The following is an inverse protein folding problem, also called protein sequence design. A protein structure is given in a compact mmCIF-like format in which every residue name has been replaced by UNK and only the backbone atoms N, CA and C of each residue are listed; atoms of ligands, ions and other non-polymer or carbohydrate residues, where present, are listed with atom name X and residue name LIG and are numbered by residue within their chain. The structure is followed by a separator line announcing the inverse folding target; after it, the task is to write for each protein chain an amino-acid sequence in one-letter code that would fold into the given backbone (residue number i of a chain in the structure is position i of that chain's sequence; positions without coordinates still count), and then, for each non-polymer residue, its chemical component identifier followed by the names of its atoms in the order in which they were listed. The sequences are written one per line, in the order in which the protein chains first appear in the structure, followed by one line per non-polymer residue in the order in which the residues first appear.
data_IF_126896415542
#
_entry.id   IF_126896415542
#
_cell.length_a   1.000
_cell.length_b   1.000
_cell.length_c   1.000
_cell.angle_alpha   90.00
_cell.angle_beta   90.00
_cell.angle_gamma   90.00
#
_symmetry.space_group_name_H-M   'P 1'
#
loop_
_entity.id
_entity.type
_entity.pdbx_description
1 polymer ?
#
# COMPACT_ATOMS: atom_id res chain seq x y z
N UNK A 1 24.00 -1.45 -13.23
CA UNK A 1 24.28 -0.97 -11.87
C UNK A 1 22.90 -1.48 -10.95
N UNK A 2 23.00 -2.07 -10.19
CA UNK A 2 22.01 -2.89 -9.54
C UNK A 2 20.54 -1.78 -9.33
N UNK A 3 19.80 -1.62 -10.17
CA UNK A 3 17.88 -1.54 -9.55
C UNK A 3 16.81 -2.79 -9.77
N UNK A 4 17.52 -3.69 -9.70
CA UNK A 4 16.63 -5.16 -9.94
C UNK A 4 17.03 -5.98 -8.43
N UNK A 5 17.93 -5.68 -7.26
CA UNK A 5 18.48 -6.46 -6.12
C UNK A 5 17.68 -6.15 -5.00
N UNK A 6 16.93 -4.58 -4.60
CA UNK A 6 16.05 -4.09 -3.69
C UNK A 6 14.75 -4.04 -3.70
N UNK A 7 13.87 -5.59 -3.67
CA UNK A 7 13.20 -5.23 -3.55
C UNK A 7 12.32 -6.53 -2.15
N UNK A 8 12.84 -7.69 -2.33
CA UNK A 8 13.17 -8.55 -0.88
C UNK A 8 14.70 -9.08 -0.94
N UNK A 9 15.94 -7.95 -0.66
CA UNK A 9 17.62 -8.45 -1.08
C UNK A 9 17.91 -9.19 0.20
N UNK A 10 17.43 -9.64 1.36
CA UNK A 10 18.12 -10.16 2.82
C UNK A 10 17.57 -11.17 2.73
N UNK A 11 16.23 -11.89 2.29
CA UNK A 11 15.43 -13.52 3.09
C UNK A 11 16.25 -14.14 2.24
N UNK A 12 17.55 -15.10 2.73
CA UNK A 12 17.78 -16.75 2.36
C UNK A 12 16.65 -17.62 2.07
N UNK A 13 15.13 -17.00 2.33
CA UNK A 13 14.50 -17.86 3.23
C UNK A 13 13.46 -17.58 1.65
N UNK A 14 12.62 -18.96 1.67
CA UNK A 14 11.66 -19.22 0.32
C UNK A 14 10.25 -19.06 1.42
N UNK A 15 9.40 -17.81 0.44
CA UNK A 15 8.45 -17.21 0.79
C UNK A 15 7.48 -17.61 0.24
N UNK A 16 5.84 -17.64 0.75
CA UNK A 16 5.04 -17.00 -0.57
C UNK A 16 4.60 -15.58 -0.11
N UNK A 17 4.51 -15.41 -1.55
CA UNK A 17 4.55 -13.69 -2.32
C UNK A 17 3.24 -13.19 -1.75
N UNK A 18 1.90 -14.32 -1.50
CA UNK A 18 0.31 -13.30 -0.99
C UNK A 18 0.53 -13.87 0.69
N UNK A 19 1.27 -14.31 1.23
CA UNK A 19 1.40 -13.97 2.69
C UNK A 19 2.12 -12.76 2.96
N UNK A 20 3.36 -12.48 2.15
CA UNK A 20 4.47 -10.96 2.64
C UNK A 20 3.49 -9.88 2.24
N UNK A 21 2.85 -10.43 1.09
CA UNK A 21 1.91 -9.05 0.73
C UNK A 21 0.94 -8.69 1.91
N UNK A 22 0.21 -9.99 2.37
CA UNK A 22 -1.07 -9.60 3.17
C UNK A 22 -0.16 -9.17 4.89
N UNK A 23 0.87 -9.38 5.11
CA UNK A 23 1.92 -9.65 6.36
C UNK A 23 2.39 -7.62 6.08
N UNK A 24 2.56 -7.11 5.08
CA UNK A 24 3.21 -6.16 4.81
C UNK A 24 1.93 -5.06 4.48
N UNK A 25 0.76 -5.37 4.52
CA UNK A 25 -0.77 -5.05 3.95
C UNK A 25 -0.08 -3.83 2.99
N UNK A 26 0.41 -4.44 1.90
CA UNK A 26 0.39 -3.39 0.46
C UNK A 26 -0.74 -4.22 -0.18
N UNK A 27 -1.08 -3.48 -0.97
CA UNK A 27 -1.98 -4.10 -2.12
C UNK A 27 -1.33 -4.86 -3.63
N UNK A 28 0.32 -5.02 -3.50
CA UNK A 28 1.18 -5.59 -4.21
C UNK A 28 2.08 -5.78 -4.17
N UNK A 29 2.56 -6.49 -4.57
CA UNK A 29 3.79 -7.32 -4.30
C UNK A 29 5.28 -6.50 -4.64
N UNK A 30 4.58 -5.50 -5.80
CA UNK A 30 5.70 -4.90 -6.31
C UNK A 30 6.08 -3.42 -5.56
N UNK A 31 5.15 -3.65 -4.84
CA UNK A 31 5.10 -2.08 -3.97
C UNK A 31 5.68 -1.96 -2.23
N UNK A 32 5.91 -3.58 -2.31
CA UNK A 32 7.04 -3.62 -1.41
C UNK A 32 8.24 -2.74 -1.61
N UNK A 33 8.78 -2.15 -0.58
CA UNK A 33 10.52 -1.50 -0.55
C UNK A 33 10.99 -2.10 0.92
N UNK A 34 12.27 -2.21 0.65
CA UNK A 34 12.91 -2.30 1.57
C UNK A 34 12.82 -2.14 3.25
N UNK A 35 12.07 -0.07 3.04
CA UNK A 35 12.14 -0.26 4.23
C UNK A 35 10.85 -0.86 4.94
N UNK A 36 9.92 -1.11 3.82
CA UNK A 36 8.46 -1.94 4.41
C UNK A 36 8.84 -3.45 5.66
N UNK A 37 10.39 -3.52 5.26
CA UNK A 37 10.30 -5.37 5.52
C UNK A 37 11.54 -5.20 6.64
N UNK A 38 11.87 -5.80 7.63
CA UNK A 38 13.01 -6.24 8.65
C UNK A 38 12.70 -7.49 8.73
N UNK A 39 14.22 -7.69 8.87
CA UNK A 39 14.69 -9.66 8.51
C UNK A 39 15.44 -9.57 10.22
N UNK A 40 14.12 -10.14 10.98
CA UNK A 40 15.49 -10.65 12.44
C UNK A 40 16.22 -11.52 12.05
N UNK A 41 17.31 -12.23 12.69
CA UNK A 41 17.70 -13.41 12.72
C UNK A 41 16.94 -14.46 13.74
N UNK A 42 16.65 -13.91 14.69
CA UNK A 42 15.43 -14.66 15.92
C UNK A 42 14.72 -13.59 16.42
N UNK A 43 13.59 -14.76 16.97
CA UNK A 43 12.67 -13.50 18.34
C UNK A 43 12.28 -14.26 18.94
N UNK A 44 12.90 -14.38 20.03
CA UNK A 44 12.64 -14.70 21.66
C UNK A 44 11.40 -14.22 22.08
N UNK A 45 10.32 -14.55 22.98
CA UNK A 45 9.34 -13.63 23.69
C UNK A 45 10.14 -13.42 24.57
N UNK A 46 9.67 -11.91 25.07
CA UNK A 46 10.99 -11.51 25.72
C UNK A 46 10.83 -11.84 27.11
N UNK A 47 11.19 -12.58 27.91
CA UNK A 47 11.35 -13.14 29.41
C UNK A 47 11.83 -12.03 30.53
N UNK A 48 13.54 -11.60 30.38
CA UNK A 48 13.64 -11.01 30.89
C UNK A 48 14.00 -9.55 30.69
N UNK A 49 14.31 -8.99 31.34
CA UNK A 49 14.51 -6.98 31.52
C UNK A 49 15.06 -6.30 30.19
N UNK A 50 16.29 -7.52 29.96
CA UNK A 50 17.45 -7.24 28.81
C UNK A 50 16.34 -7.31 27.81
N UNK A 51 16.13 -8.63 27.34
CA UNK A 51 15.30 -8.88 26.33
C UNK A 51 13.63 -8.15 25.78
N UNK A 52 13.50 -7.67 27.18
CA UNK A 52 12.18 -6.66 26.81
C UNK A 52 12.50 -5.28 26.44
N UNK A 53 14.16 -4.06 26.82
CA UNK A 53 14.26 -3.89 26.26
C UNK A 53 14.77 -3.55 25.06
N UNK A 54 15.49 -4.76 24.46
CA UNK A 54 15.58 -5.16 23.22
C UNK A 54 14.53 -4.90 21.98
N UNK A 55 13.26 -5.99 22.40
CA UNK A 55 12.19 -5.93 21.76
C UNK A 55 11.29 -4.62 21.84
N UNK A 56 11.30 -3.97 22.66
CA UNK A 56 10.48 -2.67 22.72
C UNK A 56 11.27 -1.40 21.60
N UNK A 57 12.69 -1.46 22.10
CA UNK A 57 13.59 -0.47 20.51
C UNK A 57 13.54 -0.76 19.56
N UNK A 58 13.32 -2.74 18.80
CA UNK A 58 12.98 -3.17 17.49
C UNK A 58 11.53 -2.79 17.65
N UNK A 59 10.45 -2.61 17.95
CA UNK A 59 9.43 -2.28 17.98
C UNK A 59 9.06 -0.42 17.96
N UNK A 60 9.75 0.24 18.71
CA UNK A 60 9.86 1.38 18.30
C UNK A 60 10.33 1.84 16.74
N UNK A 61 11.68 1.31 16.85
CA UNK A 61 12.21 1.65 15.23
C UNK A 61 11.72 1.31 14.23
N UNK A 62 10.47 0.19 14.24
CA UNK A 62 9.50 -0.03 13.36
C UNK A 62 8.81 0.95 13.16
N UNK A 63 7.87 1.66 14.17
CA UNK A 63 6.81 3.14 13.79
C UNK A 63 8.11 4.07 13.18
N UNK A 64 9.17 4.66 13.53
CA UNK A 64 10.03 5.31 13.17
C UNK A 64 10.64 5.36 11.65
N UNK A 65 10.62 4.26 11.24
CA UNK A 65 11.20 3.36 10.08
C UNK A 65 10.18 2.69 9.15
N UNK A 66 8.95 2.96 9.32
CA UNK A 66 7.63 3.02 8.56
C UNK A 66 7.59 1.08 7.97
N UNK A 67 8.61 0.09 9.10
CA UNK A 67 8.78 -1.19 8.74
C UNK A 67 6.95 -1.60 8.92
N UNK A 68 6.48 -2.44 8.29
CA UNK A 68 5.44 -3.32 8.42
C UNK A 68 5.24 -4.53 8.58
N UNK A 69 6.28 -5.33 8.33
CA UNK A 69 6.62 -6.63 8.74
C UNK A 69 7.75 -7.01 9.09
N UNK A 70 8.00 -7.84 10.52
CA UNK A 70 9.20 -8.84 10.43
C UNK A 70 9.03 -9.66 10.03
N UNK A 71 10.40 -10.30 9.39
CA UNK A 71 10.58 -12.07 8.81
C UNK A 71 11.23 -12.36 9.90
N UNK A 72 10.94 -13.58 10.63
CA UNK A 72 11.75 -13.69 11.15
C UNK A 72 11.57 -15.59 11.00
N UNK A 73 12.90 -16.32 11.04
CA UNK A 73 12.91 -17.77 10.78
C UNK A 73 12.90 -18.48 12.29
N UNK A 74 11.59 -19.28 12.67
CA UNK A 74 11.27 -19.71 13.57
C UNK A 74 10.89 -21.23 13.66
N UNK A 75 11.53 -21.75 14.48
CA UNK A 75 10.81 -23.97 14.83
C UNK A 75 9.55 -23.64 14.94
N UNK A 76 8.89 -24.46 14.42
CA UNK A 76 7.63 -24.97 15.07
C UNK A 76 7.16 -24.60 16.47
N UNK A 77 8.24 -24.95 17.30
CA UNK A 77 8.12 -24.80 18.86
C UNK A 77 7.87 -22.86 19.07
N UNK A 78 8.89 -22.70 18.35
CA UNK A 78 8.88 -21.19 18.80
C UNK A 78 7.64 -20.42 17.82
N UNK A 79 7.18 -20.92 17.37
CA UNK A 79 5.85 -20.20 16.83
C UNK A 79 4.83 -20.51 17.29
N UNK A 80 4.47 -21.81 17.96
CA UNK A 80 3.03 -22.03 19.20
C UNK A 80 3.35 -21.33 20.21
N UNK A 81 4.58 -20.72 20.55
CA UNK A 81 4.80 -20.14 21.70
C UNK A 81 4.70 -19.09 21.45
N UNK A 82 4.57 -17.66 20.45
CA UNK A 82 3.85 -16.93 19.88
C UNK A 82 3.02 -16.90 19.82
N UNK A 83 2.17 -17.54 19.28
CA UNK A 83 0.73 -17.86 18.71
C UNK A 83 0.08 -18.16 19.98
N UNK A 84 0.59 -18.40 21.28
CA UNK A 84 -0.11 -18.37 23.00
C UNK A 84 -0.27 -17.22 23.05
N UNK A 85 0.80 -15.91 23.01
CA UNK A 85 0.93 -14.99 23.52
C UNK A 85 0.60 -14.06 23.01
N UNK A 86 0.28 -13.67 21.67
CA UNK A 86 -0.42 -12.99 20.71
C UNK A 86 -1.57 -13.90 19.69
N UNK A 87 -2.47 -13.03 19.48
CA UNK A 87 -3.68 -13.45 18.70
C UNK A 87 -3.42 -14.41 17.38
N UNK A 88 -3.63 -15.40 17.10
CA UNK A 88 -3.40 -15.94 15.68
C UNK A 88 -3.13 -15.65 14.73
N UNK A 89 -3.63 -14.40 14.75
CA UNK A 89 -3.40 -13.15 13.27
C UNK A 89 -2.39 -12.47 13.13
N UNK A 90 -2.02 -12.27 14.58
CA UNK A 90 -0.30 -11.40 14.19
C UNK A 90 0.82 -12.67 14.09
N UNK A 91 0.94 -13.80 13.88
CA UNK A 91 1.93 -14.65 13.10
C UNK A 91 1.74 -15.00 12.31
N UNK A 92 2.37 -14.71 11.26
CA UNK A 92 1.81 -14.93 9.48
C UNK A 92 2.71 -15.80 9.55
N UNK A 93 2.55 -17.47 8.62
CA UNK A 93 2.86 -17.89 7.63
C UNK A 93 3.36 -17.51 6.47
N UNK A 94 4.59 -17.60 6.40
CA UNK A 94 4.97 -16.63 5.49
C UNK A 94 5.57 -17.37 4.15
N UNK A 95 5.80 -18.98 4.56
CA UNK A 95 6.17 -19.76 3.79
C UNK A 95 6.65 -20.97 4.05
N UNK A 96 7.05 -22.33 3.18
CA UNK A 96 6.84 -23.64 3.45
C UNK A 96 8.57 -23.93 4.87
N UNK A 97 8.09 -25.30 5.88
CA UNK A 97 9.08 -25.42 6.13
C UNK A 97 10.35 -25.77 5.75
N UNK A 98 11.54 -25.18 5.84
CA UNK A 98 12.86 -25.22 4.84
C UNK A 98 14.04 -25.54 6.09
N UNK A 99 15.17 -26.10 5.38
CA UNK A 99 16.34 -25.88 5.94
C UNK A 99 17.26 -24.53 6.12
N UNK A 100 17.35 -23.75 7.07
CA UNK A 100 18.23 -22.45 7.25
C UNK A 100 19.06 -22.70 7.80
N UNK A 101 20.64 -22.53 7.87
CA UNK A 101 21.42 -22.17 8.64
C UNK A 101 21.40 -23.47 9.51
N UNK A 102 21.22 -24.87 9.19
CA UNK A 102 21.24 -26.12 9.50
C UNK A 102 20.12 -26.82 10.08
N UNK A 103 19.32 -25.25 10.57
CA UNK A 103 17.77 -25.41 11.12
C UNK A 103 16.92 -26.09 10.33
N UNK A 104 15.70 -26.59 10.44
CA UNK A 104 14.36 -26.83 10.14
C UNK A 104 13.77 -25.48 10.83
N UNK A 105 13.41 -24.73 9.80
CA UNK A 105 13.14 -23.51 10.25
C UNK A 105 11.49 -23.30 9.54
N UNK A 106 10.61 -22.41 9.95
CA UNK A 106 8.80 -22.03 8.80
C UNK A 106 9.61 -20.66 9.35
N UNK A 107 9.68 -19.91 8.09
CA UNK A 107 9.48 -18.47 8.06
C UNK A 107 8.22 -17.91 8.37
N UNK A 108 7.95 -17.14 9.27
CA UNK A 108 6.98 -16.28 9.96
C UNK A 108 7.41 -14.73 10.14
N UNK A 109 5.68 -14.46 9.81
CA UNK A 109 5.90 -12.56 9.44
C UNK A 109 5.07 -12.87 10.97
N UNK A 110 5.35 -11.20 11.59
CA UNK A 110 5.45 -10.50 12.71
C UNK A 110 4.85 -9.00 12.29
N UNK A 111 3.60 -8.78 12.48
CA UNK A 111 3.29 -7.54 12.23
C UNK A 111 3.14 -6.27 12.89
N UNK A 112 4.28 -5.54 13.36
CA UNK A 112 4.50 -4.51 14.74
C UNK A 112 3.20 -4.31 15.38
N UNK A 113 2.16 -3.49 14.01
CA UNK A 113 1.19 -2.91 14.62
C UNK A 113 -0.01 -3.89 14.85
N UNK A 114 0.11 -5.02 15.06
CA UNK A 114 -0.88 -6.38 15.32
C UNK A 114 -0.08 -6.87 16.91
N UNK A 115 1.03 -6.64 16.97
CA UNK A 115 1.64 -6.55 18.11
C UNK A 115 1.05 -5.68 19.46
N UNK A 116 1.23 -4.31 19.06
CA UNK A 116 0.63 -3.10 19.86
C UNK A 116 -0.76 -3.42 19.80
N UNK A 117 -1.95 -3.47 19.11
CA UNK A 117 -3.36 -3.43 18.83
C UNK A 117 -3.34 -5.23 19.84
N UNK A 118 -2.75 -6.09 20.17
CA UNK A 118 -2.99 -7.40 20.86
C UNK A 118 -2.27 -6.58 22.33
N UNK A 119 -1.08 -6.20 22.50
CA UNK A 119 -0.86 -5.84 23.62
C UNK A 119 -1.76 -4.86 24.62
N UNK A 120 -2.03 -3.98 23.32
CA UNK A 120 -3.40 -3.02 24.09
C UNK A 120 -4.90 -3.55 24.89
N UNK A 121 -5.04 -4.89 23.67
CA UNK A 121 -6.01 -5.31 23.94
C UNK A 121 -6.24 -6.36 25.10
N UNK A 122 -4.97 -7.00 25.79
CA UNK A 122 -4.73 -7.81 26.92
C UNK A 122 -4.71 -6.81 28.06
N UNK A 123 -3.79 -5.86 27.82
CA UNK A 123 -4.06 -4.75 29.10
C UNK A 123 -3.49 -5.03 30.35
N UNK A 124 -2.60 -5.80 30.05
CA UNK A 124 -1.89 -6.46 31.57
C UNK A 124 -1.06 -5.07 31.55
N UNK A 125 -0.30 -4.66 32.97
CA UNK A 125 0.58 -3.76 33.20
C UNK A 125 2.25 -3.93 33.00
N UNK A 126 2.24 -4.89 32.51
CA UNK A 126 3.83 -5.21 32.29
C UNK A 126 3.54 -5.23 30.38
N UNK A 127 2.57 -5.12 30.15
CA UNK A 127 2.75 -4.75 28.49
C UNK A 127 2.08 -3.40 27.95
N UNK A 128 1.18 -2.56 29.30
CA UNK A 128 1.50 -1.42 28.99
C UNK A 128 3.04 -0.56 29.20
N UNK A 129 4.24 -1.08 30.26
CA UNK A 129 5.30 -0.85 30.60
C UNK A 129 5.66 -0.93 29.36
N UNK A 130 5.59 -1.74 28.47
CA UNK A 130 6.24 -2.35 27.35
C UNK A 130 6.00 -1.25 26.15
N UNK A 131 4.49 -1.06 25.83
CA UNK A 131 3.99 0.05 24.82
C UNK A 131 4.67 1.37 25.73
N UNK A 132 4.76 1.64 26.96
CA UNK A 132 5.15 3.03 27.29
C UNK A 132 6.60 3.00 26.61
N UNK A 133 7.54 2.16 27.04
CA UNK A 133 9.11 2.38 26.92
C UNK A 133 9.23 1.98 25.83
N UNK A 134 8.22 1.46 24.31
CA UNK A 134 8.77 1.47 22.94
C UNK A 134 8.22 2.45 22.06
N UNK A 135 6.88 3.00 22.72
CA UNK A 135 5.99 3.93 22.19
C UNK A 135 6.60 5.80 22.15
N UNK A 136 7.18 6.06 23.46
CA UNK A 136 7.13 6.76 23.81
C UNK A 136 7.86 8.01 22.66
N UNK A 137 7.85 8.89 22.68
CA UNK A 137 7.84 9.78 21.84
C UNK A 137 7.68 9.31 19.98
N UNK A 138 7.57 8.25 19.56
CA UNK A 138 6.57 8.43 18.47
C UNK A 138 5.06 9.00 17.97
N UNK A 139 5.37 9.24 16.55
CA UNK A 139 4.28 10.05 15.99
C UNK A 139 2.81 9.18 16.23
N UNK A 140 1.49 9.99 16.88
CA UNK A 140 0.46 9.26 17.11
C UNK A 140 -0.18 8.74 15.82
N UNK A 141 0.43 9.45 15.12
CA UNK A 141 -0.19 8.73 13.40
C UNK A 141 0.22 7.67 12.88
N UNK A 142 0.79 6.86 13.62
CA UNK A 142 2.10 5.43 13.66
C UNK A 142 0.66 4.32 14.33
N UNK A 143 -0.60 4.51 15.38
CA UNK A 143 -1.12 3.82 15.40
C UNK A 143 -2.83 3.78 15.34
N UNK A 144 -3.15 2.92 14.96
CA UNK A 144 -4.47 3.11 14.82
C UNK A 144 -5.66 3.62 15.47
N UNK A 145 -6.24 4.71 14.66
CA UNK A 145 -7.15 5.66 15.34
C UNK A 145 -8.53 4.42 16.29
N UNK A 146 -8.72 3.36 15.93
CA UNK A 146 -9.63 2.31 16.71
C UNK A 146 -9.06 2.18 18.31
N UNK A 147 -7.43 2.75 18.69
CA UNK A 147 -7.77 2.45 20.26
C UNK A 147 -7.12 3.75 20.71
N UNK A 148 -7.38 4.53 20.53
CA UNK A 148 -7.01 6.28 20.78
C UNK A 148 -7.12 6.70 22.08
N UNK A 149 -8.27 5.54 22.63
CA UNK A 149 -9.04 5.71 23.79
C UNK A 149 -8.37 4.54 24.82
N UNK A 150 -7.83 3.84 24.47
CA UNK A 150 -7.22 3.05 25.06
C UNK A 150 -5.84 3.64 25.30
N UNK A 151 -5.45 4.48 24.36
CA UNK A 151 -4.00 4.46 24.93
C UNK A 151 -3.99 6.35 25.72
N UNK A 152 -4.97 6.76 25.66
CA UNK A 152 -5.14 8.32 26.34
C UNK A 152 -5.04 7.75 28.12
N UNK A 153 -5.84 6.37 28.26
CA UNK A 153 -5.51 5.59 29.77
C UNK A 153 -4.66 5.22 30.36
N UNK A 154 -3.47 5.37 29.78
CA UNK A 154 -2.21 5.32 29.60
C UNK A 154 -0.91 6.34 29.69
N UNK A 155 -1.77 7.74 29.50
CA UNK A 155 -0.81 9.02 29.91
C UNK A 155 0.31 9.28 28.51
N UNK A 156 0.11 8.52 27.13
CA UNK A 156 0.98 8.50 26.32
C UNK A 156 0.31 9.91 25.46
N UNK A 157 1.42 10.88 25.22
CA UNK A 157 1.65 12.09 25.36
C UNK A 157 1.15 11.89 23.35
N UNK A 158 0.37 11.44 23.14
CA UNK A 158 -0.37 11.87 21.61
C UNK A 158 -0.14 13.48 20.79
N UNK A 159 0.58 13.55 20.01
CA UNK A 159 0.87 15.17 19.33
C UNK A 159 -0.34 15.35 17.97
N UNK A 160 -1.86 15.47 18.47
CA UNK A 160 -2.88 15.66 17.93
C UNK A 160 -2.60 17.23 16.72
N UNK A 161 -3.14 16.46 15.32
CA UNK A 161 -3.14 17.86 14.45
C UNK A 161 -4.73 17.23 13.58
N UNK A 162 -4.71 18.77 13.49
CA UNK A 162 -6.38 19.01 12.79
C UNK A 162 -7.07 18.20 11.96
N UNK A 163 -8.17 17.88 11.94
CA UNK A 163 -8.99 17.11 11.12
C UNK A 163 -8.91 17.92 9.74
N UNK A 164 -8.79 19.30 9.65
CA UNK A 164 -8.93 20.10 8.25
C UNK A 164 -7.66 20.04 7.57
N UNK A 165 -6.62 19.45 8.14
CA UNK A 165 -5.03 19.05 7.88
C UNK A 165 -4.83 18.05 7.33
N UNK A 166 -5.62 17.29 7.93
CA UNK A 166 -5.68 15.85 7.37
C UNK A 166 -6.53 15.06 6.29
N UNK A 167 -7.50 16.48 5.92
CA UNK A 167 -8.03 15.90 4.70
C UNK A 167 -7.36 16.74 3.42
N UNK A 168 -6.90 18.16 4.14
CA UNK A 168 -5.80 18.59 3.11
C UNK A 168 -4.41 17.71 2.83
N UNK A 169 -4.08 17.09 3.23
CA UNK A 169 -2.79 16.13 3.22
C UNK A 169 -3.54 14.61 2.86
N UNK A 170 -4.99 14.58 2.91
CA UNK A 170 -5.22 13.11 2.19
C UNK A 170 -5.10 13.54 0.26
N UNK A 171 -4.14 12.60 -0.16
CA UNK A 171 -3.74 12.62 -1.98
C UNK A 171 -5.21 12.70 -2.54
N UNK A 172 -5.86 11.41 -2.07
CA UNK A 172 -6.72 11.25 -2.63
C UNK A 172 -8.12 11.99 -2.78
N UNK A 173 -8.36 13.00 -1.88
CA UNK A 173 -9.01 13.88 -2.14
C UNK A 173 -8.78 15.23 -2.57
N UNK A 174 -7.16 15.16 -2.73
CA UNK A 174 -6.42 16.58 -3.75
C UNK A 174 -6.42 16.19 -5.05
N UNK A 175 -6.50 15.41 -5.37
CA UNK A 175 -6.84 14.02 -6.46
C UNK A 175 -7.74 14.45 -7.37
N UNK A 176 -8.78 14.20 -6.74
CA UNK A 176 -10.27 14.21 -6.84
C UNK A 176 -10.59 15.93 -7.15
N UNK A 177 -10.18 16.71 -6.40
CA UNK A 177 -10.41 18.50 -6.39
C UNK A 177 -9.72 18.77 -7.22
N UNK A 178 -8.43 18.59 -8.14
CA UNK A 178 -7.59 19.19 -8.79
C UNK A 178 -8.52 18.88 -9.92
N UNK A 179 -8.99 17.22 -10.08
CA UNK A 179 -9.66 17.23 -11.72
C UNK A 179 -10.53 17.19 -12.11
N UNK A 180 -11.40 18.00 -10.80
CA UNK A 180 -12.55 18.78 -10.97
C UNK A 180 -12.49 19.62 -11.52
N UNK A 181 -11.35 20.50 -10.71
CA UNK A 181 -11.19 22.16 -11.47
C UNK A 181 -10.95 21.96 -12.93
N UNK A 182 -10.08 21.35 -13.42
CA UNK A 182 -9.39 21.10 -14.55
C UNK A 182 -10.62 20.68 -15.63
N UNK A 183 -11.44 19.79 -14.96
CA UNK A 183 -12.69 19.16 -16.13
C UNK A 183 -13.64 20.62 -16.21
N UNK A 184 -13.69 21.18 -14.95
CA UNK A 184 -14.76 22.46 -14.94
C UNK A 184 -14.25 23.84 -16.25
N UNK A 185 -13.13 23.95 -16.19
CA UNK A 185 -11.95 24.73 -17.09
C UNK A 185 -11.73 24.20 -18.89
N UNK A 186 -11.96 23.36 -18.77
CA UNK A 186 -11.93 22.40 -20.10
C UNK A 186 -12.77 22.57 -20.88
N UNK A 187 -13.89 23.44 -20.61
CA UNK A 187 -14.58 23.83 -22.01
C UNK A 187 -14.02 25.29 -22.44
N UNK A 188 -13.28 25.77 -22.02
CA UNK A 188 -12.69 27.03 -21.95
C UNK A 188 -12.05 27.45 -23.29
N UNK A 189 -11.28 26.82 -23.81
CA UNK A 189 -10.75 26.44 -24.72
C UNK A 189 -11.56 26.29 -26.11
N UNK A 190 -12.51 25.53 -25.93
CA UNK A 190 -13.49 24.97 -26.85
C UNK A 190 -14.24 25.86 -27.52
N UNK A 191 -14.90 27.07 -26.63
CA UNK A 191 -15.49 27.88 -26.92
C UNK A 191 -15.05 28.93 -28.24
N UNK A 192 -14.16 29.06 -28.37
CA UNK A 192 -13.34 29.70 -29.26
C UNK A 192 -12.73 28.84 -30.95
N UNK A 193 -12.91 27.84 -30.45
CA UNK A 193 -13.37 26.75 -31.79
C UNK A 193 -14.34 26.55 -32.41
N UNK A 194 -14.31 27.18 -34.35
CA UNK A 194 -15.19 27.98 -34.86
C UNK A 194 -16.21 26.72 -35.40
N UNK A 195 -15.16 25.43 -35.50
CA UNK A 195 -15.55 24.65 -36.37
C UNK A 195 -16.99 23.71 -35.43
N UNK A 196 -16.72 23.82 -33.77
CA UNK A 196 -17.95 23.17 -32.69
C UNK A 196 -19.41 23.72 -33.05
N UNK A 197 -20.26 22.79 -33.43
CA UNK A 197 -21.21 22.70 -33.61
C UNK A 197 -22.14 22.26 -32.65
N UNK A 198 -21.59 21.88 -31.45
CA UNK A 198 -22.22 20.86 -30.51
C UNK A 198 -22.68 22.10 -29.05
N UNK A 199 -23.47 21.51 -28.16
CA UNK A 199 -23.61 21.91 -27.09
C UNK A 199 -23.18 22.35 -26.16
N UNK A 200 -21.95 23.77 -25.61
CA UNK A 200 -21.16 23.45 -25.02
C UNK A 200 -21.64 23.24 -23.47
N UNK A 201 -22.70 23.43 -22.90
CA UNK A 201 -22.97 22.67 -21.82
C UNK A 201 -23.28 21.49 -21.96
N UNK A 202 -24.14 21.04 -22.99
CA UNK A 202 -23.77 19.28 -23.08
C UNK A 202 -22.00 18.74 -22.92
N UNK A 203 -20.91 19.28 -23.47
CA UNK A 203 -19.52 19.07 -23.24
C UNK A 203 -19.39 19.15 -22.14
N UNK A 204 -19.90 20.63 -21.27
CA UNK A 204 -19.89 20.70 -19.98
C UNK A 204 -19.32 19.73 -18.78
N UNK A 205 -21.24 19.62 -18.59
CA UNK A 205 -21.64 18.41 -18.12
C UNK A 205 -20.84 17.11 -18.22
N UNK A 206 -20.46 16.41 -19.54
CA UNK A 206 -20.01 15.55 -19.63
C UNK A 206 -18.83 15.63 -19.03
N UNK A 207 -18.05 16.57 -18.76
CA UNK A 207 -16.55 16.49 -18.24
C UNK A 207 -17.16 16.25 -16.70
N UNK A 208 -17.94 17.22 -16.41
CA UNK A 208 -18.32 17.40 -14.92
C UNK A 208 -18.44 15.57 -13.84
N UNK A 209 -19.05 15.11 -14.93
CA UNK A 209 -19.76 14.12 -14.15
C UNK A 209 -18.61 12.68 -14.87
N UNK A 210 -18.28 13.17 -15.86
CA UNK A 210 -17.10 12.17 -15.80
C UNK A 210 -15.42 11.92 -15.28
N UNK A 211 -15.16 13.36 -14.42
CA UNK A 211 -14.56 13.38 -13.60
C UNK A 211 -14.40 12.84 -12.40
N UNK A 212 -15.29 12.18 -11.70
CA UNK A 212 -15.35 11.07 -10.71
C UNK A 212 -15.15 10.04 -11.01
N UNK A 213 -15.93 9.34 -11.67
CA UNK A 213 -15.35 7.63 -12.08
C UNK A 213 -13.94 7.63 -12.68
N UNK A 214 -13.25 9.14 -13.78
CA UNK A 214 -12.43 9.30 -14.15
C UNK A 214 -10.99 8.82 -13.11
N UNK A 215 -11.59 9.97 -11.86
CA UNK A 215 -10.26 9.55 -10.76
C UNK A 215 -9.98 8.75 -10.42
N UNK A 216 -12.03 8.05 -9.89
CA UNK A 216 -11.77 6.99 -9.44
C UNK A 216 -11.10 5.33 -10.22
N UNK A 217 -11.08 5.84 -11.19
CA UNK A 217 -10.15 4.47 -12.46
C UNK A 217 -8.79 4.70 -12.73
N UNK A 218 -8.35 5.87 -12.70
CA UNK A 218 -6.75 5.96 -12.11
C UNK A 218 -6.42 5.92 -10.82
N UNK A 219 -7.28 5.85 -10.10
CA UNK A 219 -7.03 6.03 -8.55
C UNK A 219 -6.74 3.77 -8.19
N UNK A 220 -8.09 3.21 -8.76
CA UNK A 220 -8.07 1.97 -8.54
C UNK A 220 -6.63 1.67 -9.70
N UNK A 221 -6.37 1.46 -10.64
CA UNK A 221 -5.34 0.74 -11.51
C UNK A 221 -4.31 1.12 -10.85
N UNK A 222 -4.06 2.32 -9.80
CA UNK A 222 -2.63 2.68 -9.03
C UNK A 222 -2.57 1.98 -7.55
N UNK A 223 -3.86 1.88 -7.39
CA UNK A 223 -3.94 1.44 -5.46
C UNK A 223 -5.04 -0.09 -5.07
N UNK A 224 -5.41 -0.43 -6.26
CA UNK A 224 -6.20 -1.78 -5.92
C UNK A 224 -5.19 -3.07 -6.33
N UNK A 225 -5.47 -3.66 -5.26
CA UNK A 225 -4.81 -4.89 -5.21
C UNK A 225 -4.95 -6.10 -5.85
N UNK A 226 -6.62 -6.11 -6.22
CA UNK A 226 -6.52 -7.32 -7.28
C UNK A 226 -6.77 -6.72 -8.94
N UNK A 227 -6.02 -7.66 -9.85
CA UNK A 227 -6.21 -7.30 -11.49
C UNK A 227 -7.03 -6.75 -11.33
N UNK A 228 -7.94 -7.62 -11.40
CA UNK A 228 -9.86 -7.43 -12.04
C UNK A 228 -10.13 -6.28 -11.87
N UNK A 229 -10.19 -5.70 -10.38
CA UNK A 229 -10.60 -4.17 -10.38
C UNK A 229 -9.61 -3.68 -10.88
N UNK A 230 -8.56 -3.47 -10.91
CA UNK A 230 -7.69 -2.07 -12.05
C UNK A 230 -8.16 -2.62 -13.24
N UNK A 231 -8.47 -3.71 -13.95
CA UNK A 231 -9.25 -3.55 -15.32
C UNK A 231 -10.07 -2.80 -15.50
N UNK A 232 -11.00 -2.64 -14.22
CA UNK A 232 -12.28 -2.01 -14.76
C UNK A 232 -11.95 -0.80 -14.23
N UNK A 233 -10.61 -0.35 -13.31
CA UNK A 233 -10.91 0.88 -13.52
C UNK A 233 -9.98 1.60 -14.59
N UNK A 234 -9.06 0.85 -15.30
CA UNK A 234 -8.88 1.25 -16.75
C UNK A 234 -9.34 1.30 -17.66
N UNK A 235 -10.76 0.35 -17.56
CA UNK A 235 -11.75 0.39 -18.79
C UNK A 235 -12.68 1.59 -18.29
N UNK A 236 -12.45 2.22 -17.05
CA UNK A 236 -13.35 3.35 -16.70
C UNK A 236 -12.64 4.76 -16.78
N UNK A 237 -11.38 4.69 -16.42
CA UNK A 237 -10.60 5.48 -16.84
C UNK A 237 -10.66 5.86 -18.82
N UNK A 238 -10.66 5.30 -19.37
CA UNK A 238 -10.82 4.82 -21.30
C UNK A 238 -11.81 5.30 -21.42
N UNK A 239 -13.01 4.79 -21.10
CA UNK A 239 -14.45 5.52 -21.41
C UNK A 239 -14.61 6.69 -20.72
N UNK A 240 -14.55 7.34 -19.45
CA UNK A 240 -14.55 8.48 -19.55
C UNK A 240 -13.69 9.65 -20.25
N UNK A 241 -12.88 9.17 -20.50
CA UNK A 241 -11.51 10.09 -20.81
C UNK A 241 -11.80 10.30 -22.37
N UNK A 242 -12.43 9.46 -22.92
CA UNK A 242 -13.14 9.15 -24.26
C UNK A 242 -14.51 10.38 -24.19
N UNK A 243 -15.34 10.03 -23.62
CA UNK A 243 -16.80 10.85 -23.87
C UNK A 243 -16.76 11.99 -23.90
N UNK A 244 -16.14 13.06 -23.90
CA UNK A 244 -15.93 14.32 -24.45
C UNK A 244 -15.22 14.18 -25.84
N UNK A 245 -14.49 13.65 -26.52
CA UNK A 245 -13.75 13.60 -27.29
C UNK A 245 -14.86 12.73 -28.71
N UNK A 246 -15.69 11.74 -28.42
CA UNK A 246 -16.61 11.05 -29.30
C UNK A 246 -18.23 12.32 -29.24
N UNK A 247 -18.30 12.80 -28.46
CA UNK A 247 -19.25 13.95 -28.55
C UNK A 247 -18.77 14.81 -29.73
N UNK A 248 -17.59 15.35 -29.14
CA UNK A 248 -16.96 16.50 -30.28
C UNK A 248 -16.82 16.03 -31.34
N UNK A 249 -16.18 15.22 -31.74
CA UNK A 249 -16.01 14.14 -33.11
C UNK A 249 -17.12 14.01 -33.96
N UNK A 250 -18.43 13.50 -33.21
CA UNK A 250 -20.30 13.34 -33.75
C UNK A 250 -20.41 14.79 -33.87
N UNK A 251 -19.91 16.11 -33.63
CA UNK A 251 -20.91 17.33 -33.58
C UNK A 251 -19.66 18.24 -34.14
N UNK A 252 -18.43 17.73 -34.79
CA UNK A 252 -17.79 18.77 -35.20
C UNK A 252 -17.40 18.16 -36.96
N UNK A 253 -17.33 19.51 -37.87
CA UNK A 253 -16.82 19.03 -39.12
C UNK A 253 -15.13 19.06 -38.67
N UNK A 254 -14.34 18.06 -39.81
CA UNK A 254 -13.55 17.66 -39.55
C UNK A 254 -12.54 17.47 -38.13
N UNK A 255 -12.66 16.25 -37.59
CA UNK A 255 -11.81 16.57 -36.65
C UNK A 255 -10.16 16.22 -36.79
N UNK A 256 -9.75 17.31 -35.62
CA UNK A 256 -8.08 17.13 -36.38
C UNK A 256 -7.52 15.84 -36.13
N UNK A 257 -6.56 15.00 -36.82
CA UNK A 257 -5.94 13.76 -37.14
C UNK A 257 -4.97 13.07 -35.87
N UNK A 258 -4.14 14.80 -35.71
CA UNK A 258 -3.68 15.36 -34.27
C UNK A 258 -3.88 14.76 -32.92
N UNK A 259 -5.20 15.05 -32.78
CA UNK A 259 -6.10 14.88 -31.16
C UNK A 259 -6.42 13.40 -31.66
N UNK A 260 -6.56 12.42 -32.27
CA UNK A 260 -6.67 11.12 -32.32
C UNK A 260 -5.15 10.48 -31.96
N UNK A 261 -4.00 11.06 -32.54
CA UNK A 261 -2.63 10.47 -32.52
C UNK A 261 -2.43 10.96 -31.22
N UNK A 262 -2.72 11.53 -30.47
CA UNK A 262 -2.52 12.26 -29.44
C UNK A 262 -3.60 11.03 -27.67
N UNK A 263 -4.61 11.13 -28.42
CA UNK A 263 -5.24 9.81 -27.50
C UNK A 263 -4.53 8.23 -27.49
N UNK A 264 -4.51 7.98 -28.54
CA UNK A 264 -3.75 6.70 -28.88
C UNK A 264 -2.45 6.90 -27.82
N UNK A 265 -1.48 7.95 -28.42
CA UNK A 265 -0.48 7.81 -27.24
C UNK A 265 -0.12 7.86 -26.09
N UNK A 266 -1.49 8.70 -25.35
CA UNK A 266 -1.98 8.44 -24.15
C UNK A 266 -2.33 7.27 -24.20
N UNK A 267 -3.61 6.70 -24.01
CA UNK A 267 -3.52 5.43 -23.95
C UNK A 267 -3.20 4.37 -24.16
N UNK A 268 -2.04 4.14 -25.25
CA UNK A 268 -0.75 3.57 -25.47
C UNK A 268 -0.20 3.49 -23.82
N UNK A 269 0.34 4.40 -23.75
CA UNK A 269 0.72 4.50 -22.28
C UNK A 269 0.25 3.94 -21.04
N UNK A 270 -1.05 4.37 -20.91
CA UNK A 270 -1.29 3.93 -19.96
C UNK A 270 -1.47 2.03 -19.61
N UNK A 271 -1.63 1.18 -20.91
CA UNK A 271 -1.16 0.00 -21.32
C UNK A 271 0.32 0.12 -20.93
N UNK A 272 1.44 0.69 -21.43
CA UNK A 272 2.66 0.51 -21.22
C UNK A 272 2.87 0.30 -19.67
N UNK A 273 2.22 1.54 -19.03
CA UNK A 273 2.56 1.39 -17.41
C UNK A 273 1.70 0.45 -16.78
N UNK A 274 0.76 -0.47 -17.01
CA UNK A 274 0.22 -1.20 -16.41
C UNK A 274 0.42 -2.56 -16.48
N UNK A 275 1.02 -2.69 -17.74
CA UNK A 275 1.70 -3.96 -17.95
C UNK A 275 2.84 -4.09 -17.49
N UNK A 276 4.00 -3.22 -17.67
CA UNK A 276 5.20 -2.92 -16.64
C UNK A 276 4.76 -3.20 -15.36
N UNK A 277 4.07 -2.69 -14.50
CA UNK A 277 3.60 -2.90 -13.18
C UNK A 277 3.54 -4.82 -12.87
N UNK A 278 2.61 -4.89 -14.10
CA UNK A 278 2.44 -6.56 -13.89
C UNK A 278 3.58 -7.35 -13.70
N UNK A 279 4.32 -7.17 -14.92
CA UNK A 279 5.41 -7.82 -15.14
C UNK A 279 6.22 -7.38 -13.85
N UNK A 280 6.44 -6.62 -13.43
CA UNK A 280 7.13 -6.51 -11.97
C UNK A 280 6.50 -7.57 -10.79
N UNK A 281 5.23 -7.18 -10.80
CA UNK A 281 5.21 -8.04 -9.99
C UNK A 281 5.06 -9.75 -9.86
N UNK A 282 5.09 -10.15 -11.42
CA UNK A 282 5.61 -11.26 -11.76
C UNK A 282 6.34 -11.96 -11.24
N UNK A 283 7.76 -11.07 -11.23
CA UNK A 283 8.81 -10.74 -11.08
C UNK A 283 9.51 -11.16 -9.74
N UNK A 284 8.41 -10.50 -8.78
CA UNK A 284 8.98 -10.19 -7.69
C UNK A 284 7.75 -11.78 -6.70
N UNK A 285 6.93 -11.92 -7.43
CA UNK A 285 6.45 -13.58 -6.82
C UNK A 285 7.52 -14.69 -7.21
N UNK A 286 7.79 -14.51 -8.79
CA UNK A 286 8.89 -15.39 -8.74
C UNK A 286 9.95 -15.42 -7.82
N UNK A 287 10.85 -14.08 -7.84
CA UNK A 287 12.03 -14.25 -6.94
C UNK A 287 11.71 -14.71 -5.25
N UNK A 288 10.54 -14.82 -4.99
CA UNK A 288 9.88 -15.26 -3.93
C UNK A 288 10.15 -16.88 -3.56
N UNK A 289 9.55 -17.21 -4.43
CA UNK A 289 9.23 -18.44 -4.88
C UNK A 289 10.76 -19.52 -5.56
N UNK A 290 11.68 -18.81 -5.83
CA UNK A 290 12.43 -19.85 -6.81
C UNK A 290 14.21 -19.42 -5.95
N UNK A 291 14.23 -18.78 -5.04
CA UNK A 291 15.27 -19.44 -4.23
C UNK A 291 15.57 -20.53 -3.13
N UNK A 292 14.51 -21.56 -3.41
CA UNK A 292 15.01 -23.15 -3.42
C UNK A 292 16.22 -23.75 -4.02
N UNK A 293 16.64 -22.99 -4.79
CA UNK A 293 17.91 -23.80 -5.88
C UNK A 293 19.27 -22.94 -5.90
N UNK A 294 19.54 -22.13 -4.61
CA UNK A 294 20.58 -21.59 -4.63
C UNK A 294 21.18 -22.14 -3.26
N UNK A 295 21.60 -22.77 -2.48
CA UNK A 295 21.65 -23.91 -1.29
C UNK A 295 22.37 -25.30 -1.35
#
# INVERSE_FOLDING_TARGET
MSFLQGIVAGSSMELWPDAVRIGTGVDRLADIRDRHIRELDHLHIPETPEERAEFARDLRDSFEEKIRLWIIPMTQEERESWQHILPYDAVLELGPAQMYQGREIIPSGLVPRFVVDSLIQRGDKRDMLLLRDSLHNVDALCVSLRHEKALREVEIELHHRNIFVRIFTNLKFLAYVVVLIYSMLRVLPVMFVPEFKGSLWVLWTIDIVTAIPYTWGILTMVTAGQTWKRLVGLVTTIVTFMAPYVYFASHGKHYPPDVIYIIIVLISSAFVVEGYKMWRDYVVARSLRERRLRT
#
